data_IF_151849967609
#
_entry.id   IF_151849967609
#
_cell.length_a   1.000
_cell.length_b   1.000
_cell.length_c   1.000
_cell.angle_alpha   90.00
_cell.angle_beta   90.00
_cell.angle_gamma   90.00
#
_symmetry.space_group_name_H-M   'P 1'
#
loop_
_entity.id
_entity.type
_entity.pdbx_description
1 polymer ?
#
# COMPACT_ATOMS: atom_id res chain seq x y z
N UNK A 1 12.38 7.37 -19.88
CA UNK A 1 10.96 6.49 -19.56
C UNK A 1 11.10 6.21 -18.27
N UNK A 2 10.18 6.35 -17.90
CA UNK A 2 9.84 6.68 -15.90
C UNK A 2 9.90 5.62 -15.17
N UNK A 3 9.36 4.58 -15.54
CA UNK A 3 9.38 2.86 -15.25
C UNK A 3 9.49 2.07 -16.41
N UNK A 4 10.68 1.39 -16.53
CA UNK A 4 11.15 0.14 -17.18
C UNK A 4 10.53 -0.83 -17.18
N UNK A 5 9.79 -1.20 -16.38
CA UNK A 5 9.10 -2.71 -15.55
C UNK A 5 8.94 -3.48 -16.98
N UNK A 6 8.36 -2.42 -18.06
CA UNK A 6 7.87 -3.95 -18.76
C UNK A 6 8.50 -4.33 -19.77
N UNK A 7 9.36 -3.72 -20.14
CA UNK A 7 10.19 -4.01 -21.04
C UNK A 7 10.93 -4.74 -20.61
N UNK A 8 11.99 -4.69 -19.11
CA UNK A 8 12.68 -5.51 -18.68
C UNK A 8 11.93 -7.23 -18.62
N UNK A 9 10.60 -7.45 -18.23
CA UNK A 9 9.77 -8.28 -18.52
C UNK A 9 9.93 -9.23 -20.17
N UNK A 10 9.88 -7.98 -21.08
CA UNK A 10 9.79 -9.03 -21.64
C UNK A 10 11.29 -9.26 -22.77
N UNK A 11 12.18 -8.87 -22.22
CA UNK A 11 13.51 -9.52 -21.84
C UNK A 11 13.95 -10.36 -20.99
N UNK A 12 13.25 -11.34 -20.44
CA UNK A 12 13.23 -11.89 -19.29
C UNK A 12 14.05 -13.08 -19.64
N UNK A 13 14.21 -13.15 -21.26
CA UNK A 13 15.17 -14.41 -21.57
C UNK A 13 16.66 -14.30 -21.36
N UNK A 14 17.00 -12.87 -21.73
CA UNK A 14 18.08 -12.25 -21.19
C UNK A 14 18.41 -12.03 -19.69
N UNK A 15 17.89 -12.69 -18.73
CA UNK A 15 18.21 -12.06 -17.15
C UNK A 15 19.18 -13.21 -16.86
N UNK A 16 20.20 -12.82 -16.37
CA UNK A 16 21.07 -13.62 -15.25
C UNK A 16 20.80 -13.79 -14.27
N UNK A 17 20.70 -15.01 -13.84
CA UNK A 17 20.56 -15.41 -12.28
C UNK A 17 22.15 -15.30 -11.32
N UNK A 18 22.20 -14.69 -10.40
CA UNK A 18 22.92 -14.14 -9.62
C UNK A 18 22.91 -15.62 -8.56
N UNK A 19 23.91 -16.53 -8.78
CA UNK A 19 23.87 -17.74 -7.79
C UNK A 19 24.01 -17.32 -6.33
N UNK A 20 23.36 -18.19 -6.05
CA UNK A 20 23.00 -18.02 -4.04
C UNK A 20 24.29 -17.97 -3.52
N UNK A 21 24.60 -17.36 -2.27
CA UNK A 21 25.67 -17.24 -1.24
C UNK A 21 26.91 -16.32 -1.90
N UNK A 22 26.37 -15.78 -2.83
CA UNK A 22 27.46 -14.83 -4.09
C UNK A 22 26.89 -13.40 -3.21
N UNK A 23 28.21 -12.80 -2.96
CA UNK A 23 27.52 -11.08 -2.60
C UNK A 23 28.90 -10.36 -3.06
N UNK A 24 29.66 -10.67 -3.82
CA UNK A 24 30.53 -9.40 -4.20
C UNK A 24 30.18 -9.66 -6.08
N UNK A 25 28.64 -9.85 -5.87
CA UNK A 25 28.38 -9.62 -7.69
C UNK A 25 28.27 -8.39 -8.64
N UNK A 26 28.63 -8.02 -9.48
CA UNK A 26 28.84 -6.74 -10.05
C UNK A 26 27.59 -7.54 -10.94
N UNK A 27 26.36 -6.10 -11.13
CA UNK A 27 25.41 -6.18 -11.92
C UNK A 27 25.74 -5.41 -13.16
N UNK A 28 25.49 -6.74 -14.33
CA UNK A 28 25.37 -6.18 -15.55
C UNK A 28 24.46 -5.97 -15.87
N UNK A 29 23.47 -4.42 -15.67
CA UNK A 29 22.04 -3.86 -15.71
C UNK A 29 21.84 -3.75 -14.60
N UNK A 30 20.42 -3.59 -14.43
CA UNK A 30 19.70 -3.36 -13.43
C UNK A 30 18.82 -4.63 -12.86
N UNK A 31 19.30 -4.47 -10.94
CA UNK A 31 18.88 -5.67 -10.55
C UNK A 31 17.56 -5.94 -10.26
N UNK A 32 16.93 -7.11 -10.50
CA UNK A 32 15.59 -7.82 -9.66
C UNK A 32 15.79 -8.48 -8.85
N UNK A 33 14.57 -8.48 -7.78
CA UNK A 33 14.66 -9.44 -6.73
C UNK A 33 13.68 -9.99 -6.98
N UNK A 34 13.15 -11.24 -6.91
CA UNK A 34 11.71 -12.33 -7.38
C UNK A 34 11.51 -12.97 -6.25
N UNK A 35 10.37 -13.20 -5.69
CA UNK A 35 9.81 -14.51 -4.70
C UNK A 35 8.34 -14.79 -5.52
N UNK A 36 7.83 -15.57 -4.65
CA UNK A 36 6.63 -16.22 -5.17
C UNK A 36 5.18 -14.96 -5.07
N UNK A 37 5.22 -13.57 -5.32
CA UNK A 37 4.45 -12.92 -4.68
C UNK A 37 4.92 -11.81 -5.40
N UNK A 38 5.97 -11.28 -5.48
CA UNK A 38 6.42 -10.02 -6.31
C UNK A 38 7.73 -9.83 -6.86
N UNK A 39 7.68 -9.01 -7.50
CA UNK A 39 9.29 -8.62 -7.88
C UNK A 39 9.64 -6.89 -7.19
N UNK A 40 10.76 -7.19 -6.79
CA UNK A 40 11.30 -5.47 -6.35
C UNK A 40 12.09 -5.49 -7.39
N UNK A 41 12.14 -4.45 -8.17
CA UNK A 41 12.89 -3.76 -9.53
C UNK A 41 13.54 -2.50 -9.00
N UNK A 42 15.04 -3.06 -9.17
CA UNK A 42 16.21 -1.86 -8.44
C UNK A 42 16.69 -1.28 -9.74
N UNK A 43 16.44 -0.24 -10.63
CA UNK A 43 16.52 -0.03 -11.63
C UNK A 43 16.83 1.34 -11.88
N UNK A 44 18.18 1.17 -12.63
CA UNK A 44 19.13 2.54 -12.77
C UNK A 44 18.60 4.06 -13.40
N UNK A 45 16.88 4.01 -13.75
CA UNK A 45 16.93 5.19 -14.40
C UNK A 45 16.18 6.63 -13.58
N UNK A 46 16.69 7.43 -13.30
CA UNK A 46 16.87 8.12 -12.38
C UNK A 46 15.73 9.32 -12.57
N UNK A 47 14.94 9.23 -13.75
CA UNK A 47 13.92 10.01 -13.66
C UNK A 47 12.17 9.33 -12.69
N UNK A 48 12.77 8.54 -11.87
CA UNK A 48 11.65 7.97 -11.31
C UNK A 48 12.45 7.00 -9.83
N UNK A 49 11.81 6.80 -9.04
CA UNK A 49 11.84 5.59 -7.83
C UNK A 49 11.87 4.28 -7.91
N UNK A 50 12.68 3.03 -7.90
CA UNK A 50 12.24 1.89 -8.07
C UNK A 50 10.78 1.42 -7.29
N UNK A 51 10.50 0.29 -8.16
CA UNK A 51 9.22 -0.21 -8.10
C UNK A 51 8.95 -1.70 -7.31
N UNK A 52 7.62 -1.76 -6.98
CA UNK A 52 7.64 -3.19 -6.15
C UNK A 52 6.27 -3.96 -7.27
N UNK A 53 6.07 -4.85 -7.48
CA UNK A 53 5.17 -5.65 -8.52
C UNK A 53 4.25 -6.85 -8.18
N UNK A 54 3.29 -6.61 -7.83
CA UNK A 54 2.99 -7.64 -7.17
C UNK A 54 2.04 -8.53 -8.15
N UNK A 55 2.46 -10.69 -8.49
CA UNK A 55 2.17 -11.10 -9.24
C UNK A 55 0.92 -11.46 -8.69
N UNK A 56 -0.15 -11.27 -9.86
CA UNK A 56 -2.08 -11.12 -9.63
C UNK A 56 -2.42 -12.45 -10.69
N UNK A 57 -1.45 -12.96 -11.04
CA UNK A 57 -1.89 -14.53 -11.28
C UNK A 57 -1.95 -14.31 -13.19
N UNK A 58 -1.92 -15.37 -13.96
CA UNK A 58 -2.04 -15.22 -15.02
C UNK A 58 -0.96 -14.13 -16.37
N UNK A 59 0.30 -14.12 -15.52
CA UNK A 59 1.57 -13.27 -15.65
C UNK A 59 1.15 -11.63 -15.72
N UNK A 60 0.94 -11.84 -15.09
CA UNK A 60 -0.16 -10.38 -14.79
C UNK A 60 0.66 -9.53 -13.25
N UNK A 61 0.86 -8.52 -13.17
CA UNK A 61 1.66 -7.69 -12.41
C UNK A 61 1.26 -6.50 -12.23
N UNK A 62 1.10 -5.94 -10.64
CA UNK A 62 0.33 -4.63 -10.28
C UNK A 62 1.64 -3.74 -9.74
N UNK A 63 2.12 -3.02 -10.69
CA UNK A 63 3.51 -2.14 -9.91
C UNK A 63 3.22 -0.88 -8.98
N UNK A 64 3.73 -0.54 -7.78
CA UNK A 64 3.67 0.42 -7.57
C UNK A 64 5.41 0.87 -7.06
N UNK A 65 5.49 2.25 -6.99
CA UNK A 65 6.75 2.73 -6.85
C UNK A 65 6.80 3.38 -5.32
N UNK A 66 8.30 2.90 -4.97
CA UNK A 66 8.73 3.15 -3.42
C UNK A 66 10.07 4.35 -3.47
N UNK A 67 9.03 4.87 -2.52
CA UNK A 67 9.74 6.22 -2.32
C UNK A 67 10.63 6.26 -1.00
N UNK A 68 11.88 6.02 -0.96
CA UNK A 68 12.55 6.67 -0.27
C UNK A 68 13.00 7.84 0.20
N UNK A 69 13.05 8.85 1.17
CA UNK A 69 12.98 10.14 1.38
C UNK A 69 13.99 10.45 2.98
N UNK A 70 14.92 11.29 2.34
CA UNK A 70 15.23 12.46 3.24
C UNK A 70 14.65 13.40 3.78
N UNK A 71 13.44 13.52 4.51
CA UNK A 71 12.68 14.82 4.99
C UNK A 71 13.50 15.51 6.02
N UNK A 72 13.96 16.66 5.91
CA UNK A 72 14.45 17.36 7.35
C UNK A 72 13.77 18.60 6.97
N UNK A 73 12.58 18.65 6.35
CA UNK A 73 11.72 20.27 5.78
C UNK A 73 12.03 20.46 4.52
N UNK A 74 12.89 19.56 3.57
CA UNK A 74 12.88 19.54 2.66
C UNK A 74 13.13 18.01 1.97
N UNK A 75 12.55 17.89 1.05
CA UNK A 75 12.19 16.31 0.65
C UNK A 75 13.19 15.72 -0.38
N UNK A 76 14.49 15.43 0.00
CA UNK A 76 15.26 14.88 -0.79
C UNK A 76 14.23 13.11 -1.41
N UNK A 77 14.30 12.46 -2.28
CA UNK A 77 14.08 11.66 -2.81
C UNK A 77 15.09 10.65 -3.53
N UNK A 78 14.92 9.53 -2.93
CA UNK A 78 16.28 8.56 -3.55
C UNK A 78 15.78 8.09 -5.46
N UNK A 79 15.94 8.58 -6.42
CA UNK A 79 15.36 8.30 -7.05
C UNK A 79 16.79 7.23 -7.70
N UNK A 80 15.88 5.96 -9.13
CA UNK A 80 16.71 4.90 -9.32
C UNK A 80 18.02 4.29 -8.70
N UNK A 81 19.16 3.77 -8.97
CA UNK A 81 20.24 2.70 -8.53
C UNK A 81 21.10 3.69 -8.68
N UNK A 82 21.85 4.03 -7.90
CA UNK A 82 23.30 4.61 -7.83
C UNK A 82 24.24 2.97 -7.66
N UNK A 83 23.85 2.54 -6.54
CA UNK A 83 24.24 1.20 -6.33
C UNK A 83 23.11 0.22 -5.90
N UNK A 84 23.49 -1.32 -5.78
CA UNK A 84 23.24 -2.15 -5.53
C UNK A 84 24.07 -3.44 -4.80
N UNK A 85 24.12 -3.05 -3.51
CA UNK A 85 25.13 -4.55 -2.49
C UNK A 85 24.50 -5.87 -2.20
N UNK A 86 24.85 -6.59 -2.45
CA UNK A 86 24.41 -7.96 -1.99
C UNK A 86 24.70 -8.84 -0.58
N UNK A 87 24.40 -8.51 0.76
CA UNK A 87 24.59 -8.18 1.85
C UNK A 87 24.53 -10.06 2.00
N UNK A 88 23.15 -10.37 1.63
CA UNK A 88 22.44 -12.08 1.75
C UNK A 88 21.92 -12.44 0.37
N UNK A 89 22.34 -14.06 -0.01
CA UNK A 89 21.62 -14.02 -1.37
C UNK A 89 21.30 -15.38 -1.24
N UNK A 90 20.19 -16.25 -0.24
CA UNK A 90 20.22 -17.38 -0.26
C UNK A 90 18.80 -17.63 -0.74
N UNK A 91 18.30 -18.95 -1.11
CA UNK A 91 16.81 -19.61 -1.48
C UNK A 91 15.67 -19.30 -0.28
N UNK A 92 16.07 -18.94 0.79
CA UNK A 92 15.14 -18.81 1.95
C UNK A 92 15.09 -17.33 2.06
N UNK A 93 16.02 -15.98 1.82
CA UNK A 93 16.06 -14.95 2.27
C UNK A 93 16.65 -13.86 1.09
N UNK A 94 17.12 -12.98 0.70
CA UNK A 94 17.72 -12.14 0.36
C UNK A 94 17.67 -10.69 0.52
N UNK A 95 19.16 -10.64 1.08
CA UNK A 95 19.14 -8.80 1.47
C UNK A 95 20.28 -7.79 0.80
N UNK A 96 19.47 -6.92 0.55
CA UNK A 96 20.23 -5.96 -0.71
C UNK A 96 20.40 -4.63 0.33
N UNK A 97 21.68 -4.02 -0.05
CA UNK A 97 22.06 -2.42 0.57
C UNK A 97 21.50 -1.51 -0.99
N UNK A 98 20.58 -0.47 -0.88
CA UNK A 98 20.43 0.16 -2.21
C UNK A 98 20.47 1.54 -1.93
N UNK A 99 21.44 1.91 -2.64
CA UNK A 99 21.11 3.62 -2.83
C UNK A 99 20.80 4.04 -3.76
N UNK A 100 19.43 4.99 -4.02
CA UNK A 100 19.27 5.61 -5.00
C UNK A 100 19.40 7.09 -5.13
N UNK A 101 19.54 8.11 -5.98
CA UNK A 101 20.53 9.47 -6.15
C UNK A 101 19.31 10.46 -5.67
N UNK A 102 19.45 10.67 -4.33
CA UNK A 102 18.99 12.03 -3.69
C UNK A 102 18.97 13.37 -4.27
N UNK A 103 18.27 13.91 -5.64
CA UNK A 103 18.28 15.06 -6.07
C UNK A 103 17.32 15.87 -6.14
N UNK A 104 16.07 15.47 -5.90
CA UNK A 104 14.86 16.02 -6.23
C UNK A 104 14.43 17.52 -6.14
N UNK A 105 14.60 17.67 -4.56
CA UNK A 105 14.08 18.88 -3.60
C UNK A 105 15.39 18.66 -2.92
N UNK A 106 16.48 18.28 -2.79
CA UNK A 106 17.90 18.42 -1.99
C UNK A 106 19.10 18.80 -2.85
N UNK A 107 20.09 19.10 -1.58
CA UNK A 107 21.41 18.51 -2.25
C UNK A 107 21.68 17.24 -2.76
N UNK A 108 22.74 16.97 -3.90
CA UNK A 108 23.02 15.63 -3.94
C UNK A 108 23.72 14.90 -3.21
N UNK A 109 23.15 13.55 -2.80
CA UNK A 109 23.65 12.53 -1.80
C UNK A 109 22.99 11.69 -2.28
N UNK A 110 23.43 10.03 -1.80
CA UNK A 110 22.76 8.94 -1.34
C UNK A 110 21.56 8.68 -0.48
N UNK A 111 20.62 8.41 -0.95
CA UNK A 111 19.24 7.85 0.18
C UNK A 111 19.29 6.28 0.31
N UNK A 112 20.08 5.98 1.49
CA UNK A 112 20.36 4.52 1.01
C UNK A 112 19.36 3.66 2.01
N UNK A 113 18.62 2.43 2.05
CA UNK A 113 18.06 1.16 2.45
C UNK A 113 18.91 0.26 2.34
N UNK A 114 18.29 -0.78 3.50
CA UNK A 114 18.66 -2.32 3.23
C UNK A 114 17.01 -2.49 3.14
N UNK A 115 17.22 -3.63 2.05
CA UNK A 115 15.83 -4.39 1.34
C UNK A 115 15.78 -5.22 2.21
N UNK A 116 15.45 -6.55 2.65
CA UNK A 116 14.93 -7.60 2.76
C UNK A 116 13.40 -8.42 2.47
N UNK A 117 13.92 -9.36 1.39
CA UNK A 117 13.18 -10.19 1.65
C UNK A 117 13.40 -11.57 1.55
N UNK A 118 12.17 -12.23 1.62
CA UNK A 118 11.74 -13.74 2.15
C UNK A 118 10.80 -14.22 1.10
N UNK A 119 10.15 -15.65 1.63
CA UNK A 119 8.96 -16.43 0.85
C UNK A 119 7.88 -16.08 1.52
N UNK A 120 7.75 -14.80 2.06
CA UNK A 120 6.71 -14.53 2.64
C UNK A 120 5.82 -13.21 1.50
N UNK A 121 4.74 -12.54 1.81
CA UNK A 121 4.43 -11.64 0.93
C UNK A 121 4.74 -10.38 1.29
N UNK A 122 6.28 -9.76 1.92
CA UNK A 122 6.33 -9.00 2.41
C UNK A 122 7.58 -8.31 1.56
N UNK A 123 7.62 -6.63 1.95
CA UNK A 123 9.24 -6.16 1.49
C UNK A 123 9.82 -5.82 2.55
N UNK A 124 10.44 -5.89 4.22
CA UNK A 124 10.63 -5.14 4.60
C UNK A 124 12.19 -4.59 4.74
N UNK A 125 12.20 -2.99 5.26
CA UNK A 125 12.77 -1.79 4.71
C UNK A 125 13.48 -1.25 6.03
N UNK A 126 14.77 -1.14 6.19
CA UNK A 126 15.36 -0.26 7.17
C UNK A 126 16.32 0.69 6.46
N UNK A 127 16.74 2.15 7.59
CA UNK A 127 16.74 3.09 6.79
C UNK A 127 18.59 2.62 7.07
N UNK A 128 19.41 2.90 6.66
CA UNK A 128 20.95 3.10 6.35
C UNK A 128 21.37 4.47 6.77
N UNK A 129 21.46 5.55 5.28
CA UNK A 129 21.86 6.87 5.58
C UNK A 129 21.17 7.74 4.59
N UNK A 130 20.87 8.92 5.25
CA UNK A 130 20.45 9.68 4.95
C UNK A 130 18.71 9.16 4.25
N UNK A 131 18.22 8.73 5.37
CA UNK A 131 16.88 8.45 4.85
C UNK A 131 15.72 8.46 6.37
N UNK A 132 14.70 8.51 6.19
CA UNK A 132 13.68 8.63 7.39
C UNK A 132 12.05 8.78 7.40
N UNK A 133 11.96 8.67 5.94
CA UNK A 133 10.73 8.15 5.43
C UNK A 133 10.49 7.05 4.06
N UNK A 134 9.74 5.78 4.37
CA UNK A 134 9.41 5.19 4.06
C UNK A 134 7.95 5.07 2.57
N UNK A 135 7.65 5.04 1.64
CA UNK A 135 6.72 5.81 0.65
C UNK A 135 6.17 4.72 -0.35
N UNK A 136 4.85 4.41 -0.73
CA UNK A 136 4.36 4.17 -1.93
C UNK A 136 3.18 4.82 -2.66
N UNK A 137 3.76 4.70 -3.91
CA UNK A 137 2.87 5.96 -4.84
C UNK A 137 1.50 4.40 -4.88
N UNK A 138 0.70 5.65 -4.06
CA UNK A 138 -1.36 4.95 -4.35
C UNK A 138 -2.03 5.27 -5.48
N UNK A 139 -2.35 5.89 -5.87
CA UNK A 139 -3.29 6.73 -6.84
C UNK A 139 -5.20 6.02 -6.73
N UNK A 140 -5.28 6.18 -5.14
CA UNK A 140 -6.33 4.98 -5.14
C UNK A 140 -7.44 6.19 -4.64
N UNK A 141 -8.88 5.46 -4.60
CA UNK A 141 -9.92 6.35 -3.63
C UNK A 141 -10.05 6.60 -2.06
N UNK A 142 -9.47 4.93 -2.07
CA UNK A 142 -9.63 4.52 -0.80
C UNK A 142 -8.65 4.10 -0.32
N UNK A 143 -8.64 4.53 1.23
CA UNK A 143 -7.43 3.72 2.26
C UNK A 143 -7.94 4.13 3.29
N UNK A 144 -6.81 3.76 4.37
CA UNK A 144 -7.17 3.50 6.18
C UNK A 144 -6.24 3.54 6.92
N UNK A 145 -6.67 3.91 7.82
CA UNK A 145 -5.70 3.70 9.26
C UNK A 145 -6.37 2.48 9.83
N UNK A 146 -5.20 1.27 10.43
CA UNK A 146 -5.54 0.23 10.86
C UNK A 146 -5.27 -0.02 12.06
N UNK A 147 -6.05 -0.25 12.87
CA UNK A 147 -5.89 -0.22 14.81
C UNK A 147 -5.52 -2.11 14.60
N UNK A 148 -4.83 -2.71 15.96
CA UNK A 148 -4.73 -4.03 16.44
C UNK A 148 -6.23 -4.30 17.18
N UNK A 149 -7.37 -3.11 17.89
CA UNK A 149 -8.09 -3.26 18.18
C UNK A 149 -9.50 -3.50 17.44
N UNK A 150 -10.61 -4.36 17.92
CA UNK A 150 -11.64 -4.19 17.23
C UNK A 150 -12.05 -2.55 17.08
N UNK A 151 -13.17 -2.42 15.85
CA UNK A 151 -13.98 -1.14 15.39
C UNK A 151 -12.77 -0.06 15.54
N UNK A 152 -11.83 0.29 16.17
CA UNK A 152 -10.99 1.55 15.88
C UNK A 152 -10.71 2.21 14.21
N UNK A 153 -10.43 1.32 13.33
CA UNK A 153 -10.19 1.55 11.81
C UNK A 153 -10.81 2.65 11.62
N UNK A 154 -10.18 3.68 10.57
CA UNK A 154 -10.65 5.05 9.74
C UNK A 154 -10.60 4.92 8.75
N UNK A 155 -11.80 4.81 8.17
CA UNK A 155 -11.74 4.96 5.90
C UNK A 155 -11.52 6.44 5.46
N UNK A 156 -10.61 6.17 4.89
CA UNK A 156 -10.28 7.76 4.30
C UNK A 156 -10.59 7.90 2.98
N UNK A 157 -11.64 8.81 2.49
CA UNK A 157 -12.39 8.77 1.21
C UNK A 157 -11.73 9.93 0.34
N UNK A 158 -10.76 9.59 -0.70
CA UNK A 158 -10.18 10.73 -0.95
C UNK A 158 -11.45 12.27 -1.60
N UNK A 159 -12.27 11.55 -2.29
CA UNK A 159 -13.52 12.31 -3.01
C UNK A 159 -14.55 12.96 -1.51
N UNK A 160 -14.20 12.99 -0.48
CA UNK A 160 -14.93 13.58 0.96
C UNK A 160 -13.74 13.96 1.59
N UNK A 161 -12.33 14.22 1.37
CA UNK A 161 -11.17 15.04 1.69
C UNK A 161 -11.75 16.39 1.79
N UNK A 162 -11.06 17.12 3.09
CA UNK A 162 -11.16 18.17 2.99
C UNK A 162 -10.63 19.27 1.60
N UNK A 163 -9.63 19.18 0.95
CA UNK A 163 -8.95 18.66 -0.05
C UNK A 163 -9.81 18.99 -0.70
N UNK A 164 -11.03 17.49 -1.06
CA UNK A 164 -11.92 17.35 -2.10
C UNK A 164 -13.46 18.48 -2.25
N UNK A 165 -13.52 19.25 -0.72
CA UNK A 165 -14.15 20.26 -0.31
C UNK A 165 -14.10 21.56 -0.82
N UNK A 166 -13.02 21.85 -0.57
CA UNK A 166 -11.76 22.67 -1.61
C UNK A 166 -12.20 22.98 -2.85
N UNK A 167 -11.74 22.07 -3.34
CA UNK A 167 -11.99 22.16 -4.68
C UNK A 167 -13.59 22.20 -5.65
N UNK A 168 -14.15 21.74 -4.73
CA UNK A 168 -15.55 21.98 -5.10
C UNK A 168 -15.99 23.38 -5.18
N UNK A 169 -15.66 23.80 -3.80
CA UNK A 169 -15.99 25.72 -3.75
C UNK A 169 -14.75 26.98 -4.06
N UNK A 170 -13.81 26.19 -5.12
CA UNK A 170 -13.02 27.60 -5.46
C UNK A 170 -12.98 26.72 -7.29
N UNK A 171 -13.43 26.72 -7.95
CA UNK A 171 -13.61 26.14 -9.07
C UNK A 171 -13.08 27.02 -10.31
N UNK A 172 -11.70 26.25 -10.39
CA UNK A 172 -10.50 27.02 -11.49
C UNK A 172 -9.72 25.92 -11.66
N UNK A 173 -8.56 26.75 -12.50
CA UNK A 173 -7.16 25.47 -12.47
C UNK A 173 -6.42 26.25 -11.48
N UNK A 174 -6.47 24.72 -10.06
CA UNK A 174 -5.24 25.10 -9.55
C UNK A 174 -3.47 25.03 -10.42
N UNK A 175 -3.07 26.16 -10.37
CA UNK A 175 -1.84 26.16 -10.94
C UNK A 175 -1.16 25.99 -9.68
N UNK A 176 -1.47 25.32 -8.91
CA UNK A 176 -0.19 24.55 -7.55
C UNK A 176 -1.16 23.73 -7.34
N UNK A 177 -0.33 22.24 -7.22
CA UNK A 177 -0.20 21.32 -6.47
C UNK A 177 -0.75 21.33 -5.15
N UNK A 178 -1.85 20.61 -4.93
CA UNK A 178 -2.88 20.79 -3.69
C UNK A 178 -2.69 19.49 -3.05
N UNK A 179 -1.53 19.45 -1.88
CA UNK A 179 -1.84 18.33 -1.08
C UNK A 179 -2.13 18.46 0.25
N UNK A 180 -3.33 17.37 0.87
CA UNK A 180 -3.61 17.15 1.89
C UNK A 180 -2.51 16.26 2.77
N UNK A 181 -2.09 16.44 3.72
CA UNK A 181 -1.57 15.14 4.54
C UNK A 181 -2.52 14.67 5.44
N UNK A 182 -2.86 13.26 5.55
CA UNK A 182 -4.01 12.82 6.64
C UNK A 182 -3.36 12.06 7.99
N UNK A 183 -2.90 12.70 9.03
CA UNK A 183 -2.08 11.77 9.83
C UNK A 183 -2.57 10.66 10.83
N UNK A 184 -2.36 9.46 10.98
CA UNK A 184 -2.85 8.61 11.34
C UNK A 184 -2.67 9.05 13.04
N UNK A 185 -3.88 8.99 13.75
CA UNK A 185 -4.23 8.50 15.06
C UNK A 185 -3.17 8.01 15.66
N UNK A 186 -2.77 7.85 17.79
CA UNK A 186 -1.71 7.17 18.18
C UNK A 186 -2.77 6.06 18.42
N UNK A 187 -1.54 4.67 17.92
CA UNK A 187 -2.12 3.65 18.69
C UNK A 187 -2.56 2.98 17.04
N UNK A 188 -1.98 4.17 15.97
CA UNK A 188 -2.18 2.72 14.65
C UNK A 188 -1.26 1.77 14.37
N UNK A 189 -1.47 0.84 13.75
CA UNK A 189 -0.17 0.08 13.44
C UNK A 189 0.00 -0.32 12.07
N UNK A 190 -0.78 0.83 11.10
CA UNK A 190 -0.40 0.89 9.49
C UNK A 190 -1.36 1.41 9.02
N UNK A 191 -0.72 1.42 7.53
CA UNK A 191 -1.88 2.36 6.29
C UNK A 191 -2.15 1.05 5.66
N UNK A 192 -3.06 1.21 4.91
CA UNK A 192 -3.88 -0.03 4.12
C UNK A 192 -4.29 1.22 3.17
N UNK A 193 -3.60 0.77 1.52
CA UNK A 193 -4.17 1.11 0.64
C UNK A 193 -4.99 -0.24 -0.47
N UNK A 194 -6.62 0.47 -0.27
CA UNK A 194 -7.62 -0.35 -1.06
C UNK A 194 -7.35 -0.39 -2.78
N UNK A 195 -6.28 -0.70 -3.45
CA UNK A 195 -6.14 -1.27 -4.70
C UNK A 195 -6.94 -1.70 -5.55
N UNK A 196 -8.03 -1.37 -6.28
CA UNK A 196 -9.14 -1.77 -6.94
C UNK A 196 -8.12 -2.03 -8.49
N UNK A 197 -8.43 -3.58 -8.95
CA UNK A 197 -7.65 -3.93 -10.17
C UNK A 197 -8.67 -4.70 -10.83
N UNK A 198 -8.89 -3.10 -11.62
CA UNK A 198 -10.05 -3.34 -12.56
C UNK A 198 -9.87 -4.30 -14.28
N UNK A 199 -8.49 -4.44 -14.24
CA UNK A 199 -8.09 -5.18 -15.50
C UNK A 199 -7.94 -6.64 -14.69
N UNK A 200 -7.54 -7.13 -13.66
CA UNK A 200 -7.56 -8.16 -12.97
C UNK A 200 -8.89 -9.05 -12.68
N UNK A 201 -8.43 -10.42 -12.25
CA UNK A 201 -9.79 -10.78 -11.45
C UNK A 201 -9.92 -10.54 -10.35
N UNK A 202 -9.18 -9.95 -9.22
CA UNK A 202 -9.45 -9.55 -8.24
C UNK A 202 -8.79 -8.51 -7.17
N UNK A 203 -9.60 -7.74 -6.70
CA UNK A 203 -9.30 -6.62 -5.55
C UNK A 203 -7.95 -7.25 -5.60
N UNK A 204 -7.20 -5.93 -4.42
CA UNK A 204 -5.98 -6.42 -3.47
C UNK A 204 -5.67 -5.63 -2.38
N UNK A 205 -4.82 -5.36 -1.37
CA UNK A 205 -4.18 -4.50 -0.63
C UNK A 205 -2.75 -4.50 -0.74
N UNK A 206 -2.05 -3.20 -0.77
CA UNK A 206 -0.77 -2.90 0.06
C UNK A 206 -1.31 -2.47 1.57
N UNK A 207 -0.24 -2.74 2.46
CA UNK A 207 0.19 -2.65 3.36
C UNK A 207 1.13 -2.00 4.07
N UNK A 208 1.37 -0.86 4.76
CA UNK A 208 2.55 -0.13 5.37
C UNK A 208 2.15 -0.32 6.93
N UNK A 209 3.33 -1.27 7.36
CA UNK A 209 3.20 -1.25 9.10
C UNK A 209 4.52 -0.66 9.52
N UNK A 210 4.29 -0.37 10.34
CA UNK A 210 5.78 0.09 11.08
C UNK A 210 5.54 -0.15 12.39
N UNK A 211 7.12 -0.18 13.87
CA UNK A 211 6.86 0.15 14.95
C UNK A 211 5.92 0.80 15.61
N UNK A 212 5.30 0.68 17.28
CA UNK A 212 4.87 1.69 17.52
C UNK A 212 5.41 2.88 18.23
N UNK A 213 4.95 3.34 17.86
CA UNK A 213 5.29 5.40 17.87
C UNK A 213 5.32 6.21 16.61
N UNK A 214 6.06 5.10 15.68
CA UNK A 214 6.01 5.91 14.27
C UNK A 214 4.57 6.62 13.40
N UNK A 215 3.59 6.06 14.42
CA UNK A 215 2.32 6.86 13.99
C UNK A 215 2.39 8.16 14.25
N UNK A 216 3.11 8.78 15.73
CA UNK A 216 3.04 9.91 16.29
C UNK A 216 4.07 10.55 15.21
N UNK A 217 4.85 10.65 14.78
CA UNK A 217 5.30 10.96 13.66
C UNK A 217 5.00 11.76 12.48
N UNK A 218 5.29 13.35 12.45
CA UNK A 218 4.56 13.99 11.32
C UNK A 218 5.02 13.68 9.67
N UNK A 219 5.69 12.74 9.75
CA UNK A 219 6.16 11.70 8.34
C UNK A 219 5.44 10.43 8.10
N UNK A 220 4.40 10.20 8.84
CA UNK A 220 3.85 9.37 8.95
C UNK A 220 2.32 9.26 8.37
N UNK A 221 1.59 8.98 7.15
CA UNK A 221 0.20 10.12 6.44
C UNK A 221 -0.03 9.48 5.52
N UNK A 222 -1.21 8.90 4.96
CA UNK A 222 -1.91 9.66 3.89
C UNK A 222 -2.08 10.81 2.99
N UNK A 223 -1.15 10.96 1.52
CA UNK A 223 -1.15 12.23 1.12
C UNK A 223 -2.24 11.96 0.25
N UNK A 224 -3.33 13.39 0.28
CA UNK A 224 -4.43 12.96 -0.86
C UNK A 224 -3.93 14.10 -1.61
N UNK A 225 -3.83 14.22 -3.03
CA UNK A 225 -3.06 15.13 -4.08
C UNK A 225 -4.32 15.18 -5.02
N UNK A 226 -4.29 16.99 -5.61
CA UNK A 226 -5.07 16.90 -6.25
C UNK A 226 -4.01 18.16 -7.63
N UNK A 227 -4.52 18.24 -8.55
CA UNK A 227 -5.55 17.20 -9.13
C UNK A 227 -4.15 15.80 -9.50
N UNK A 228 -5.03 14.62 -9.26
CA UNK A 228 -4.49 13.51 -9.40
C UNK A 228 -4.94 12.34 -10.50
N UNK A 229 -5.12 11.26 -10.72
CA UNK A 229 -5.57 10.09 -11.59
C UNK A 229 -6.13 9.26 -10.78
N UNK A 230 -7.17 8.82 -10.27
CA UNK A 230 -6.90 7.58 -10.23
C UNK A 230 -7.09 6.36 -10.79
N UNK A 231 -5.94 5.71 -10.05
CA UNK A 231 -5.25 3.85 -11.38
C UNK A 231 -6.48 3.30 -11.46
N UNK A 232 -7.34 3.22 -10.75
CA UNK A 232 -8.32 2.33 -10.64
C UNK A 232 -9.49 2.92 -11.79
N UNK A 233 -10.46 3.53 -11.98
CA UNK A 233 -11.16 4.05 -12.96
C UNK A 233 -10.74 5.03 -14.23
N UNK A 234 -9.77 5.61 -14.17
CA UNK A 234 -8.62 6.53 -14.79
C UNK A 234 -9.37 7.91 -14.78
N UNK A 235 -10.39 8.17 -13.63
CA UNK A 235 -10.82 9.36 -13.42
C UNK A 235 -9.73 10.75 -12.92
N UNK A 236 -9.69 11.44 -14.41
CA UNK A 236 -8.81 12.31 -14.36
C UNK A 236 -9.51 13.62 -13.68
N UNK A 237 -8.55 14.83 -13.06
CA UNK A 237 -8.52 15.60 -12.65
C UNK A 237 -9.79 15.09 -10.86
N UNK A 238 -9.13 14.24 -10.52
CA UNK A 238 -9.91 13.99 -8.67
C UNK A 238 -8.86 13.93 -8.00
N UNK A 239 -9.42 14.46 -5.97
CA UNK A 239 -8.69 14.01 -5.45
C UNK A 239 -8.12 12.71 -5.09
N UNK A 240 -6.82 12.48 -4.69
CA UNK A 240 -6.87 11.00 -5.17
C UNK A 240 -5.94 10.56 -3.98
N UNK A 241 -6.09 9.57 -3.10
CA UNK A 241 -4.67 8.82 -2.08
C UNK A 241 -3.58 8.83 -2.95
N UNK A 242 -3.18 9.86 -3.72
CA UNK A 242 -1.61 10.08 -4.12
C UNK A 242 -0.59 8.88 -3.79
N UNK A 243 0.02 9.05 -2.79
CA UNK A 243 0.67 8.33 -1.49
C UNK A 243 0.83 8.39 -0.15
N UNK A 244 0.86 6.93 0.45
CA UNK A 244 1.31 6.94 1.46
C UNK A 244 2.59 7.00 2.13
N UNK A 245 3.34 7.07 3.28
CA UNK A 245 4.57 7.18 3.60
C UNK A 245 4.31 6.99 5.41
N UNK A 246 5.22 6.35 5.84
CA UNK A 246 5.21 6.42 7.20
C UNK A 246 7.21 6.49 7.90
N UNK A 247 7.16 6.97 8.83
CA UNK A 247 8.20 7.38 9.31
C UNK A 247 9.13 6.22 9.44
N UNK A 248 10.82 6.06 8.54
CA UNK A 248 11.68 4.86 8.59
C UNK A 248 12.38 5.34 10.14
N UNK A 249 12.03 4.95 11.22
CA UNK A 249 13.07 5.25 12.19
C UNK A 249 14.02 3.96 12.50
N UNK A 250 13.47 3.36 12.64
CA UNK A 250 13.76 1.50 12.73
C UNK A 250 13.61 0.59 11.38
N UNK A 251 12.67 0.36 10.85
CA UNK A 251 11.83 -0.69 9.87
C UNK A 251 10.13 -0.47 9.61
N UNK A 252 10.12 0.11 8.58
CA UNK A 252 9.00 -0.18 7.87
C UNK A 252 8.85 -1.93 7.11
N UNK A 253 7.84 -2.21 7.20
CA UNK A 253 7.62 -3.25 6.05
C UNK A 253 6.19 -2.67 5.12
N UNK A 254 6.28 -3.35 4.04
CA UNK A 254 5.70 -3.01 3.13
C UNK A 254 4.52 -4.87 2.69
N UNK A 255 3.23 -5.34 3.12
CA UNK A 255 3.14 -6.24 2.83
C UNK A 255 2.15 -5.88 1.52
N UNK A 256 2.31 -7.08 0.55
CA UNK A 256 2.09 -7.13 -0.68
C UNK A 256 1.24 -7.77 -0.77
N UNK A 257 -0.58 -7.84 -0.29
CA UNK A 257 -1.66 -8.71 0.36
C UNK A 257 -2.02 -9.23 -1.06
N UNK A 258 -1.80 -9.66 -2.25
CA UNK A 258 -2.20 -10.23 -3.67
C UNK A 258 -3.16 -10.82 -3.62
N UNK A 259 -3.79 -11.63 -2.73
CA UNK A 259 -5.13 -12.39 -2.50
C UNK A 259 -6.18 -11.95 -3.08
N UNK A 260 -6.86 -12.97 -4.29
CA UNK A 260 -8.00 -12.17 -4.97
C UNK A 260 -9.04 -11.90 -3.56
N UNK A 261 -9.77 -10.96 -4.12
CA UNK A 261 -10.86 -10.53 -3.22
C UNK A 261 -10.49 -10.22 -2.23
N UNK A 262 -9.51 -10.39 -1.36
CA UNK A 262 -9.29 -9.56 -0.05
C UNK A 262 -9.99 -8.72 0.55
N UNK A 263 -10.35 -7.49 0.07
CA UNK A 263 -11.12 -6.80 0.39
C UNK A 263 -12.19 -6.53 -1.13
N UNK A 264 -13.03 -6.05 -0.56
CA UNK A 264 -14.15 -5.35 -1.88
C UNK A 264 -14.58 -3.66 -1.09
N UNK A 265 -15.00 -3.05 -2.25
CA UNK A 265 -16.37 -2.21 -1.94
C UNK A 265 -17.12 -2.31 -3.16
N UNK A 266 -18.75 -2.41 -2.53
CA UNK A 266 -19.79 -2.31 -3.07
C UNK A 266 -20.52 -0.79 -3.42
N UNK A 267 -20.63 -0.01 -4.72
CA UNK A 267 -21.32 1.01 -5.13
C UNK A 267 -23.04 0.70 -4.79
N UNK A 268 -23.11 1.51 -3.63
CA UNK A 268 -24.75 1.32 -3.24
C UNK A 268 -26.07 2.25 -3.77
N UNK A 269 -25.79 3.46 -3.32
CA UNK A 269 -26.41 4.50 -3.75
C UNK A 269 -27.87 4.50 -3.79
N UNK A 270 -28.26 4.07 -2.30
CA UNK A 270 -29.89 3.87 -2.23
C UNK A 270 -30.78 3.97 -0.93
N UNK A 271 -31.47 4.74 -0.65
CA UNK A 271 -31.76 4.98 0.71
C UNK A 271 -32.01 4.08 1.84
N UNK A 272 -31.96 4.33 2.69
CA UNK A 272 -31.99 2.78 3.71
C UNK A 272 -32.64 3.94 5.04
N UNK A 273 -33.35 3.15 5.75
CA UNK A 273 -34.10 3.58 6.95
C UNK A 273 -33.30 3.22 7.80
N UNK A 274 -33.46 3.39 9.23
CA UNK A 274 -33.44 3.20 10.86
C UNK A 274 -33.85 1.59 11.10
N UNK A 275 -33.03 0.78 11.45
CA UNK A 275 -33.64 -0.08 11.57
C UNK A 275 -33.55 -1.00 10.51
N UNK A 276 -33.70 -0.77 9.16
CA UNK A 276 -33.46 -1.63 8.04
C UNK A 276 -32.08 -2.20 8.03
N UNK A 277 -31.81 -3.66 7.81
CA UNK A 277 -30.98 -4.47 7.22
C UNK A 277 -30.26 -4.07 5.57
N UNK A 278 -29.53 -3.82 5.44
CA UNK A 278 -28.79 -4.38 4.00
C UNK A 278 -28.04 -5.53 4.05
N UNK A 279 -28.18 -6.13 3.10
CA UNK A 279 -27.14 -7.29 2.55
C UNK A 279 -26.67 -7.23 1.50
N UNK A 280 -25.00 -7.77 1.65
CA UNK A 280 -24.15 -7.32 0.39
C UNK A 280 -24.00 -8.09 -0.58
N UNK A 281 -23.72 -7.86 -1.82
CA UNK A 281 -24.08 -8.40 -3.00
C UNK A 281 -22.56 -9.83 -2.80
N UNK A 282 -21.35 -8.91 -2.52
CA UNK A 282 -20.26 -9.81 -2.16
C UNK A 282 -19.85 -10.91 -1.54
N UNK A 283 -19.23 -11.58 -1.62
CA UNK A 283 -19.67 -12.86 -0.94
C UNK A 283 -18.27 -13.39 -0.72
N UNK A 284 -17.61 -13.49 0.95
CA UNK A 284 -16.23 -13.70 1.26
C UNK A 284 -15.57 -14.94 0.90
N UNK A 285 -14.47 -14.41 -0.29
CA UNK A 285 -13.86 -15.73 -0.50
C UNK A 285 -12.90 -16.70 0.30
N UNK A 286 -12.70 -16.39 1.72
CA UNK A 286 -12.15 -16.74 2.43
C UNK A 286 -12.73 -16.85 3.91
N UNK A 287 -12.62 -18.36 4.43
CA UNK A 287 -13.18 -17.50 5.88
C UNK A 287 -12.33 -16.43 6.48
N UNK A 288 -12.86 -15.72 7.55
CA UNK A 288 -11.57 -15.08 8.33
C UNK A 288 -12.45 -14.16 9.03
N UNK A 289 -11.59 -13.01 9.71
CA UNK A 289 -12.15 -11.93 10.58
C UNK A 289 -12.19 -10.69 9.69
N UNK A 290 -13.38 -10.07 9.10
CA UNK A 290 -13.19 -9.03 8.44
C UNK A 290 -13.73 -7.52 9.10
N UNK A 291 -13.36 -6.40 8.46
CA UNK A 291 -13.71 -5.09 8.48
C UNK A 291 -14.88 -4.92 7.62
N UNK A 292 -15.72 -4.11 8.49
CA UNK A 292 -16.87 -3.61 7.56
C UNK A 292 -17.30 -1.68 7.56
N UNK A 293 -16.93 -1.33 6.67
CA UNK A 293 -17.09 0.34 6.58
C UNK A 293 -18.38 -0.01 5.91
N UNK A 294 -19.22 1.13 6.56
CA UNK A 294 -21.07 1.41 5.77
C UNK A 294 -21.09 3.00 5.60
N UNK A 295 -20.65 2.77 4.49
CA UNK A 295 -21.04 4.95 4.54
C UNK A 295 -22.56 5.41 4.43
N UNK A 296 -23.11 5.91 5.23
CA UNK A 296 -24.66 6.80 5.34
C UNK A 296 -24.83 7.89 5.25
N UNK A 297 -24.89 8.50 4.06
CA UNK A 297 -25.05 10.14 4.06
C UNK A 297 -23.70 10.84 4.50
N UNK A 298 -22.66 10.19 4.30
CA UNK A 298 -21.24 10.92 4.42
C UNK A 298 -20.69 10.49 5.68
N UNK A 299 -21.22 9.82 6.50
CA UNK A 299 -21.31 8.99 8.32
C UNK A 299 -21.01 7.81 7.60
N UNK A 300 -19.45 7.45 8.38
CA UNK A 300 -18.40 6.11 8.14
C UNK A 300 -18.91 5.31 9.24
N UNK A 301 -19.64 4.03 9.11
CA UNK A 301 -19.51 3.13 10.65
C UNK A 301 -19.13 2.17 10.31
N UNK A 302 -18.22 1.78 11.51
CA UNK A 302 -17.25 0.19 11.24
C UNK A 302 -17.66 -0.92 12.03
N UNK A 303 -18.02 -2.38 11.54
CA UNK A 303 -18.56 -3.27 12.19
C UNK A 303 -17.45 -4.49 11.84
N UNK A 304 -17.77 -5.10 13.07
CA UNK A 304 -16.90 -7.05 12.68
C UNK A 304 -17.59 -7.60 12.37
N UNK A 305 -17.25 -8.65 11.70
CA UNK A 305 -17.88 -9.84 11.30
C UNK A 305 -16.62 -11.40 11.21
N UNK A 306 -16.66 -12.02 12.11
CA UNK A 306 -16.19 -13.39 11.21
C UNK A 306 -16.60 -13.97 10.79
N UNK A 307 -16.55 -14.69 9.56
CA UNK A 307 -17.35 -15.33 8.30
C UNK A 307 -16.64 -16.46 7.87
N UNK A 308 -18.05 -17.54 7.73
CA UNK A 308 -17.31 -18.81 6.86
C UNK A 308 -17.25 -18.14 5.02
N UNK A 309 -16.48 -18.87 4.13
CA UNK A 309 -16.17 -19.24 3.15
C UNK A 309 -17.47 -19.00 2.10
N UNK A 310 -17.68 -17.99 1.74
CA UNK A 310 -19.27 -17.49 1.01
C UNK A 310 -20.19 -16.94 1.41
N UNK A 311 -19.92 -16.13 2.84
CA UNK A 311 -20.81 -15.88 3.70
C UNK A 311 -20.59 -14.13 3.05
N UNK A 312 -22.37 -13.90 3.26
CA UNK A 312 -22.55 -12.16 2.39
C UNK A 312 -22.53 -11.57 4.05
N UNK A 313 -22.05 -9.89 4.18
CA UNK A 313 -21.88 -9.42 5.43
C UNK A 313 -23.46 -8.38 5.09
N UNK A 314 -23.82 -8.31 6.73
CA UNK A 314 -25.02 -7.52 6.65
C UNK A 314 -25.33 -6.72 7.69
N UNK A 315 -25.78 -5.77 7.70
CA UNK A 315 -26.24 -4.04 8.22
C UNK A 315 -27.39 -3.50 9.04
N UNK A 316 -27.43 -3.56 10.23
CA UNK A 316 -28.80 -2.44 10.51
C UNK A 316 -28.12 -1.41 10.58
N UNK A 317 -28.78 -0.62 9.54
CA UNK A 317 -28.94 0.96 9.95
C UNK A 317 -29.27 1.71 11.20
N UNK A 318 -28.17 2.51 11.55
CA UNK A 318 -28.73 3.33 13.23
C UNK A 318 -29.54 4.70 12.52
N UNK A 319 -29.62 5.08 11.43
CA UNK A 319 -30.05 5.99 10.37
C UNK A 319 -30.97 5.91 9.62
N UNK A 320 -31.50 7.48 9.40
CA UNK A 320 -31.97 7.04 7.78
C UNK A 320 -31.34 8.30 7.22
N UNK A 321 -30.85 7.72 6.16
CA UNK A 321 -30.07 8.15 5.14
C UNK A 321 -30.19 7.41 3.40
N UNK A 322 -28.70 8.23 2.94
CA UNK A 322 -28.80 6.86 1.90
C UNK A 322 -27.61 5.80 2.12
N UNK A 323 -27.53 5.18 2.19
CA UNK A 323 -26.09 3.87 1.90
C UNK A 323 -25.53 4.36 0.28
N UNK A 324 -24.36 4.82 0.52
CA UNK A 324 -23.94 5.16 -0.39
C UNK A 324 -22.89 4.29 -1.15
N UNK A 325 -22.04 3.13 -0.07
CA UNK A 325 -21.19 2.24 -0.21
C UNK A 325 -20.88 1.56 0.94
N UNK A 326 -20.07 0.33 0.73
CA UNK A 326 -19.86 -0.84 1.73
C UNK A 326 -18.23 -0.75 1.14
N UNK A 327 -17.55 -0.82 2.71
CA UNK A 327 -16.11 -1.90 1.95
C UNK A 327 -15.73 -2.82 3.01
N UNK A 328 -15.65 -3.89 2.17
CA UNK A 328 -15.18 -5.03 3.07
C UNK A 328 -13.78 -5.53 2.65
N UNK A 329 -12.93 -5.77 4.43
CA UNK A 329 -11.40 -6.04 4.04
C UNK A 329 -10.94 -7.23 5.04
N UNK A 330 -10.29 -8.52 4.39
CA UNK A 330 -10.23 -9.42 5.49
C UNK A 330 -8.85 -8.59 6.39
N UNK A 331 -8.86 -8.43 7.66
CA UNK A 331 -8.04 -8.08 8.76
C UNK A 331 -7.04 -8.55 9.09
N UNK A 332 -7.79 -10.07 9.53
CA UNK A 332 -7.15 -11.37 10.40
C UNK A 332 -7.89 -12.49 9.97
N UNK A 333 -6.83 -13.42 10.25
CA UNK A 333 -7.27 -14.73 9.81
C UNK A 333 -8.30 -15.59 11.06
N UNK A 334 -9.48 -16.47 11.25
CA UNK A 334 -9.44 -17.77 11.72
C UNK A 334 -9.43 -18.94 11.66
N UNK A 335 -9.31 -19.90 12.11
CA UNK A 335 -9.14 -21.28 12.27
C UNK A 335 -9.26 -21.65 10.69
N UNK A 336 -10.36 -21.13 9.71
CA UNK A 336 -10.89 -21.96 8.95
C UNK A 336 -10.30 -21.11 7.69
N UNK A 337 -9.39 -20.26 7.87
CA UNK A 337 -8.66 -19.35 7.06
C UNK A 337 -7.31 -20.24 6.30
N UNK A 338 -7.40 -20.60 5.02
CA UNK A 338 -6.52 -21.17 4.75
C UNK A 338 -4.86 -20.61 4.84
N UNK A 339 -3.91 -21.69 5.15
CA UNK A 339 -2.66 -21.12 5.51
C UNK A 339 -2.00 -20.75 4.85
N UNK A 340 -1.81 -20.73 3.58
CA UNK A 340 -1.39 -19.31 2.57
C UNK A 340 -2.01 -18.26 2.37
N UNK A 341 -3.23 -18.04 2.60
CA UNK A 341 -3.57 -16.68 2.56
C UNK A 341 -3.34 -15.80 4.14
N UNK A 342 -2.56 -14.55 3.69
CA UNK A 342 -1.90 -13.69 4.54
C UNK A 342 -2.77 -12.57 4.47
N UNK A 343 -3.13 -12.11 5.63
CA UNK A 343 -3.77 -10.30 5.95
C UNK A 343 -3.14 -9.70 6.96
N UNK A 344 -3.36 -8.09 6.96
CA UNK A 344 -2.50 -7.12 7.67
C UNK A 344 -2.35 -7.71 8.56
N UNK A 345 -2.86 -8.13 9.83
CA UNK A 345 -1.97 -8.82 11.12
C UNK A 345 -1.35 -9.61 11.01
N UNK A 346 -1.35 -10.23 9.93
CA UNK A 346 -0.03 -11.45 9.90
C UNK A 346 0.85 -10.71 9.81
N UNK A 347 1.28 -9.90 8.41
CA UNK A 347 2.25 -8.97 8.52
C UNK A 347 2.94 -8.14 9.90
N UNK A 348 1.85 -7.71 10.50
CA UNK A 348 2.19 -6.93 11.77
C UNK A 348 2.39 -7.51 12.58
N UNK A 349 2.34 -8.95 12.86
CA UNK A 349 2.80 -9.90 13.47
C UNK A 349 4.15 -10.64 13.87
N UNK A 350 4.40 -10.69 12.48
CA UNK A 350 5.25 -11.92 12.12
C UNK A 350 6.56 -10.57 11.62
N UNK A 351 6.07 -9.57 11.33
CA UNK A 351 7.36 -8.74 11.32
C UNK A 351 7.57 -7.76 11.94
N UNK A 352 6.69 -7.14 13.07
CA UNK A 352 6.46 -5.90 13.73
C UNK A 352 7.09 -6.60 15.21
N UNK A 353 6.02 -7.57 15.91
CA UNK A 353 5.71 -8.20 17.22
C UNK A 353 7.14 -8.94 17.25
N UNK A 354 7.27 -10.03 16.77
CA UNK A 354 8.30 -11.46 16.51
C UNK A 354 9.27 -11.06 16.76
N UNK A 355 10.00 -9.58 16.34
CA UNK A 355 11.60 -9.42 16.83
C UNK A 355 11.51 -8.75 18.44
N UNK A 356 10.50 -8.56 19.31
CA UNK A 356 10.42 -8.41 20.12
C UNK A 356 11.57 -8.73 21.59
#
# INVERSE_FOLDING_TARGET
MKNPFPYALQDRHKWKWVPYNVTDYEFEGDAMIENDHFYLFLFSNRDDSITIHAKMGGGITSGNELYKVHDTGTRNFGMGTRYTKIIKNTAEEIIVEHAGVGMRHGHPQDITTIYRVTREPWLEVRPVKNVNQQGMHAKSRLAAFMFKEPGRDILIDSKRSKLAEYVKTHPGPPYDWTDQNVHPPPGCIGLINFHRAYKYEGDFIWFLTFPPGAENHRLTYHGIHYPDPFWEDFTHDAPSVGANYAYLGEKVVIGVLRFKDIWKREDVYKPIKAGETYTTRFKAPYAGKWRIFWCISNETFLTEADVDKGATFHFTSPKNGTLEYVVMYMYDRNEKTPKEIKTPMDVYRETILSEG
#
